data_IF_547574018956
#
_entry.id   IF_547574018956
#
_cell.length_a   1.000
_cell.length_b   1.000
_cell.length_c   1.000
_cell.angle_alpha   90.00
_cell.angle_beta   90.00
_cell.angle_gamma   90.00
#
_symmetry.space_group_name_H-M   'P 1'
#
loop_
_entity.id
_entity.type
_entity.pdbx_description
1 polymer ?
#
# COMPACT_ATOMS: atom_id res chain seq x y z
N UNK A 1 7.80 55.15 4.42
CA UNK A 1 7.46 53.70 3.42
C UNK A 1 7.99 52.94 4.42
N UNK A 2 7.01 52.30 4.87
CA UNK A 2 6.48 51.58 5.75
C UNK A 2 6.13 49.44 5.83
N UNK A 3 7.35 49.18 6.59
CA UNK A 3 6.79 47.50 6.59
C UNK A 3 5.54 46.81 6.40
N UNK A 4 6.34 45.56 5.56
CA UNK A 4 6.04 44.54 5.29
C UNK A 4 5.94 43.62 6.62
N UNK A 5 5.08 43.43 7.35
CA UNK A 5 4.86 42.17 7.98
C UNK A 5 3.03 41.59 8.59
N UNK A 6 3.62 40.21 8.36
CA UNK A 6 2.86 39.37 9.47
C UNK A 6 1.76 38.64 8.57
N UNK A 7 1.97 36.71 7.86
CA UNK A 7 1.10 36.12 8.31
C UNK A 7 1.89 34.88 8.41
N UNK A 8 2.25 34.84 9.33
CA UNK A 8 2.84 33.18 9.37
C UNK A 8 2.09 32.43 11.05
N UNK A 9 0.82 32.32 11.40
CA UNK A 9 0.57 31.38 12.28
C UNK A 9 1.34 29.98 12.31
N UNK A 10 2.43 30.06 13.25
CA UNK A 10 2.74 28.31 13.59
C UNK A 10 1.63 28.05 14.28
N UNK A 11 0.70 26.15 14.31
CA UNK A 11 0.20 25.95 15.06
C UNK A 11 1.00 25.06 15.99
N UNK A 12 0.64 25.15 16.96
CA UNK A 12 1.73 24.95 18.14
C UNK A 12 1.47 23.62 18.82
N UNK A 13 1.55 22.35 18.67
CA UNK A 13 1.06 20.82 19.38
C UNK A 13 1.87 20.87 20.59
N UNK A 14 1.47 21.45 21.47
CA UNK A 14 2.00 20.62 22.92
C UNK A 14 0.89 20.68 23.62
N UNK A 15 0.64 19.57 24.20
CA UNK A 15 -0.28 18.44 25.49
C UNK A 15 -1.67 18.25 24.50
N UNK A 16 -1.45 16.62 24.87
CA UNK A 16 -2.69 15.90 25.36
C UNK A 16 -2.03 14.60 25.02
N UNK A 17 -1.64 14.07 26.01
CA UNK A 17 -1.11 12.39 26.74
C UNK A 17 -2.33 12.69 28.13
N UNK A 18 -3.48 11.95 27.66
CA UNK A 18 -3.54 10.48 29.03
C UNK A 18 -5.07 10.50 28.93
N UNK A 19 -5.10 8.96 29.06
CA UNK A 19 -5.62 7.94 29.45
C UNK A 19 -6.42 6.83 28.14
N UNK A 20 -5.67 6.06 27.66
CA UNK A 20 -6.34 4.81 27.12
C UNK A 20 -6.21 3.99 28.57
N UNK A 21 -7.67 3.46 28.92
CA UNK A 21 -7.98 1.96 28.79
C UNK A 21 -9.51 2.15 28.84
N UNK A 22 -9.90 1.25 27.64
CA UNK A 22 -11.19 0.56 27.61
C UNK A 22 -11.40 -0.69 26.77
N UNK A 23 -11.18 -1.46 26.81
CA UNK A 23 -10.70 -3.07 26.40
C UNK A 23 -12.37 -3.04 25.33
N UNK A 24 -12.37 -3.24 23.96
CA UNK A 24 -13.39 -3.92 23.97
C UNK A 24 -13.11 -5.70 23.21
N UNK A 25 -13.79 -6.58 24.38
CA UNK A 25 -13.23 -8.40 24.14
C UNK A 25 -14.83 -8.51 23.32
N UNK A 26 -14.84 -8.02 21.82
CA UNK A 26 -16.15 -8.87 21.49
C UNK A 26 -15.42 -8.67 19.85
N UNK A 27 -15.11 -9.56 19.22
CA UNK A 27 -15.93 -10.87 18.63
C UNK A 27 -14.41 -11.93 18.33
N UNK A 28 -15.18 -13.16 19.14
CA UNK A 28 -14.88 -14.48 18.34
C UNK A 28 -15.75 -15.28 17.94
N UNK A 29 -16.43 -15.15 16.98
CA UNK A 29 -17.65 -16.30 16.18
C UNK A 29 -17.36 -16.40 14.90
N UNK A 30 -16.32 -17.26 14.43
CA UNK A 30 -16.24 -18.08 13.09
C UNK A 30 -17.90 -17.74 12.47
N UNK A 31 -17.16 -17.27 10.87
CA UNK A 31 -17.85 -17.51 9.93
C UNK A 31 -16.80 -18.63 8.62
N UNK A 32 -17.14 -19.89 9.14
CA UNK A 32 -16.35 -20.80 8.40
C UNK A 32 -16.52 -20.06 6.56
N UNK A 33 -14.95 -20.22 6.20
CA UNK A 33 -14.65 -19.20 4.86
C UNK A 33 -14.80 -20.88 4.02
N UNK A 34 -15.13 -20.83 2.93
CA UNK A 34 -15.20 -22.36 1.78
C UNK A 34 -13.43 -22.71 1.81
N UNK A 35 -13.14 -23.99 1.70
CA UNK A 35 -11.66 -24.10 1.10
C UNK A 35 -11.44 -24.09 -0.06
N UNK A 36 -10.08 -22.90 -0.44
CA UNK A 36 -9.73 -23.06 -1.42
C UNK A 36 -8.82 -24.22 -2.39
N UNK A 37 -8.85 -24.49 -3.64
CA UNK A 37 -7.90 -25.01 -3.70
C UNK A 37 -6.25 -25.12 -3.69
N UNK A 38 -5.62 -25.30 -2.92
CA UNK A 38 -3.95 -25.45 -3.15
C UNK A 38 -3.47 -25.15 -4.33
N UNK A 39 -2.99 -24.11 -4.51
CA UNK A 39 -2.04 -23.46 -5.48
C UNK A 39 -0.80 -23.33 -5.35
N UNK A 40 0.59 -24.06 -5.18
CA UNK A 40 1.59 -23.98 -4.20
C UNK A 40 2.53 -22.32 -4.90
N UNK A 41 2.30 -21.91 -3.66
CA UNK A 41 3.49 -19.96 -3.71
C UNK A 41 4.44 -20.62 -2.80
N UNK A 42 5.68 -20.00 -2.88
CA UNK A 42 6.46 -20.39 -2.08
C UNK A 42 6.11 -20.06 -0.42
N UNK A 43 6.58 -20.74 0.65
CA UNK A 43 6.52 -20.21 2.26
C UNK A 43 7.55 -19.14 2.67
N UNK A 44 6.88 -18.17 2.73
CA UNK A 44 7.87 -16.61 3.36
C UNK A 44 6.62 -15.80 4.14
N UNK A 45 7.09 -16.06 5.18
CA UNK A 45 6.34 -15.01 6.62
C UNK A 45 5.42 -13.83 5.94
N UNK A 46 4.77 -14.33 6.68
CA UNK A 46 3.29 -12.89 7.49
C UNK A 46 4.21 -11.84 7.99
N UNK A 47 4.41 -10.25 7.10
CA UNK A 47 4.82 -9.51 8.34
C UNK A 47 3.68 -8.34 7.75
N UNK A 48 3.38 -7.98 9.26
CA UNK A 48 2.72 -6.96 9.69
C UNK A 48 2.15 -6.03 9.11
N UNK A 49 0.19 -5.77 8.75
CA UNK A 49 0.01 -5.44 7.92
C UNK A 49 -0.14 -4.33 7.68
N UNK A 50 0.39 -3.48 6.84
CA UNK A 50 -0.34 -2.14 6.64
C UNK A 50 -1.69 -2.40 5.93
N UNK A 51 -2.76 -1.19 6.07
CA UNK A 51 -3.81 -1.58 5.99
C UNK A 51 -4.37 -1.25 4.46
N UNK A 52 -3.25 -1.61 3.69
CA UNK A 52 -3.18 -1.85 2.10
C UNK A 52 -2.87 -3.09 1.94
N UNK A 53 -3.34 -4.23 0.95
CA UNK A 53 -2.84 -5.58 0.56
C UNK A 53 -2.75 -5.09 -1.01
N UNK A 54 -1.57 -5.73 -1.28
CA UNK A 54 -0.27 -5.41 -2.86
C UNK A 54 -1.57 -5.81 -3.62
N UNK A 55 -1.16 -4.93 -4.65
CA UNK A 55 -2.83 -5.01 -6.05
C UNK A 55 -2.00 -6.34 -6.53
N UNK A 56 -2.79 -7.60 -6.85
CA UNK A 56 -2.76 -8.84 -7.76
C UNK A 56 -3.61 -8.26 -8.51
N UNK A 57 -3.51 -7.83 -9.24
CA UNK A 57 -4.37 -7.34 -10.65
C UNK A 57 -4.73 -8.46 -11.60
N UNK A 58 -5.31 -9.60 -11.03
CA UNK A 58 -5.81 -10.39 -11.94
C UNK A 58 -6.89 -10.15 -12.40
N UNK A 59 -7.13 -9.76 -13.05
CA UNK A 59 -8.64 -8.91 -13.62
C UNK A 59 -8.88 -10.67 -14.13
N UNK A 60 -10.23 -10.93 -13.43
CA UNK A 60 -10.91 -12.06 -14.05
C UNK A 60 -12.46 -11.95 -14.05
N UNK A 61 -12.27 -12.10 -16.09
CA UNK A 61 -13.68 -11.23 -16.24
C UNK A 61 -14.62 -12.54 -16.19
N UNK A 62 -15.49 -11.87 -15.34
CA UNK A 62 -16.51 -12.72 -14.34
C UNK A 62 -17.99 -12.64 -14.97
N UNK A 63 -18.73 -13.53 -14.98
CA UNK A 63 -20.10 -14.12 -15.87
C UNK A 63 -21.11 -13.25 -14.48
N UNK A 64 -22.30 -12.47 -14.21
CA UNK A 64 -22.41 -12.17 -12.79
C UNK A 64 -23.20 -13.04 -12.38
N UNK A 65 -22.72 -13.77 -11.25
CA UNK A 65 -23.71 -14.78 -10.14
C UNK A 65 -23.91 -14.19 -9.28
N UNK A 66 -25.26 -15.11 -8.64
CA UNK A 66 -25.71 -14.72 -7.22
C UNK A 66 -25.14 -14.31 -6.58
N UNK A 67 -23.38 -14.57 -6.41
CA UNK A 67 -22.68 -13.86 -5.56
C UNK A 67 -22.34 -12.69 -5.46
N UNK A 68 -22.43 -11.60 -6.76
CA UNK A 68 -22.39 -10.31 -6.98
C UNK A 68 -23.31 -9.99 -6.86
N UNK A 69 -24.65 -10.10 -7.02
CA UNK A 69 -25.93 -9.60 -5.62
C UNK A 69 -25.79 -9.35 -4.89
N UNK A 70 -25.37 -10.59 -3.99
CA UNK A 70 -25.21 -10.32 -2.53
C UNK A 70 -24.42 -9.25 -2.10
N UNK A 71 -23.06 -9.28 -3.00
CA UNK A 71 -21.72 -8.37 -2.45
C UNK A 71 -22.74 -6.94 -2.70
N UNK A 72 -23.26 -6.70 -3.59
CA UNK A 72 -23.63 -5.31 -4.31
C UNK A 72 -24.76 -4.65 -3.54
N UNK A 73 -25.40 -5.51 -2.65
CA UNK A 73 -26.09 -5.50 -1.59
C UNK A 73 -25.55 -4.76 -0.15
N UNK A 74 -24.11 -5.77 0.13
CA UNK A 74 -23.61 -5.32 0.99
C UNK A 74 -22.77 -3.97 1.03
N UNK A 75 -22.38 -3.73 -0.17
CA UNK A 75 -21.58 -2.44 -0.44
C UNK A 75 -22.77 -1.53 -0.05
N UNK A 76 -23.46 -1.09 -0.84
CA UNK A 76 -25.05 -0.46 -0.87
C UNK A 76 -25.24 0.04 0.47
N UNK A 77 -25.17 -1.06 1.79
CA UNK A 77 -25.69 -1.04 2.67
C UNK A 77 -24.36 -0.55 3.39
N UNK A 78 -23.05 -0.28 3.53
CA UNK A 78 -22.06 0.06 3.73
C UNK A 78 -22.08 1.53 3.60
N UNK A 79 -22.28 2.20 1.77
CA UNK A 79 -22.42 3.59 1.40
C UNK A 79 -23.86 4.04 2.06
N UNK A 80 -24.89 3.69 2.47
CA UNK A 80 -25.84 4.53 3.00
C UNK A 80 -25.41 4.45 4.35
N UNK A 81 -24.45 3.82 5.23
CA UNK A 81 -24.65 3.60 6.52
C UNK A 81 -23.39 5.14 6.65
N UNK A 82 -22.35 5.32 5.84
CA UNK A 82 -21.67 5.57 5.91
C UNK A 82 -21.93 7.25 5.73
N UNK A 83 -22.88 7.44 4.50
CA UNK A 83 -23.61 8.82 4.42
C UNK A 83 -24.56 9.60 5.59
N UNK A 84 -24.77 8.50 6.47
CA UNK A 84 -25.87 8.92 7.29
C UNK A 84 -25.22 9.23 8.71
N UNK A 85 -23.66 8.73 8.86
CA UNK A 85 -22.72 8.30 9.88
C UNK A 85 -21.55 9.22 9.54
N UNK A 86 -21.26 10.15 8.51
CA UNK A 86 -20.20 10.99 7.88
C UNK A 86 -19.27 11.30 9.33
N UNK A 87 -19.69 11.68 10.37
CA UNK A 87 -18.96 12.14 11.34
C UNK A 87 -19.53 11.58 12.85
N UNK A 88 -19.76 10.41 12.24
CA UNK A 88 -19.72 9.95 13.35
C UNK A 88 -18.42 9.02 13.45
N UNK A 89 -18.49 8.50 15.15
CA UNK A 89 -17.20 7.67 15.64
C UNK A 89 -16.90 6.11 14.85
N UNK A 90 -17.90 5.43 14.90
CA UNK A 90 -18.44 4.49 13.62
C UNK A 90 -17.79 4.44 12.44
N UNK A 91 -17.23 5.58 11.54
CA UNK A 91 -17.38 6.11 10.06
C UNK A 91 -16.09 5.60 9.90
N UNK A 92 -15.01 5.11 10.60
CA UNK A 92 -13.60 4.26 9.99
C UNK A 92 -13.67 2.92 10.26
N UNK A 93 -14.62 2.51 10.91
CA UNK A 93 -15.09 0.96 10.79
C UNK A 93 -15.65 0.38 9.68
N UNK A 94 -16.80 1.13 9.29
CA UNK A 94 -17.62 1.08 8.10
C UNK A 94 -16.89 1.27 7.18
N UNK A 95 -16.32 2.47 6.51
CA UNK A 95 -15.27 2.47 5.70
C UNK A 95 -14.44 1.32 5.44
N UNK A 96 -13.36 0.58 6.64
CA UNK A 96 -12.55 -0.12 6.75
C UNK A 96 -13.27 -1.25 6.05
N UNK A 97 -14.19 -1.82 6.39
CA UNK A 97 -15.02 -2.78 5.59
C UNK A 97 -15.59 -2.52 4.28
N UNK A 98 -15.99 -1.50 3.82
CA UNK A 98 -16.21 -0.91 2.85
C UNK A 98 -14.67 -1.07 1.99
N UNK A 99 -14.00 -0.56 2.41
CA UNK A 99 -13.01 -0.92 1.61
C UNK A 99 -12.39 -2.08 1.08
N UNK A 100 -12.48 -2.85 1.95
CA UNK A 100 -11.48 -4.43 1.92
C UNK A 100 -12.49 -5.33 1.42
N UNK A 101 -13.73 -4.86 1.05
CA UNK A 101 -14.71 -5.60 0.42
C UNK A 101 -14.57 -4.96 -1.24
N UNK A 102 -14.66 -3.66 -1.38
CA UNK A 102 -14.43 -3.20 -2.70
C UNK A 102 -13.29 -3.43 -3.32
N UNK A 103 -12.19 -3.78 -2.49
CA UNK A 103 -10.85 -4.21 -3.11
C UNK A 103 -10.68 -5.64 -3.32
N UNK A 104 -11.50 -6.31 -2.32
CA UNK A 104 -11.74 -7.87 -3.07
C UNK A 104 -12.13 -8.54 -4.12
N UNK A 105 -12.75 -7.43 -4.61
CA UNK A 105 -13.86 -7.53 -5.87
C UNK A 105 -13.66 -6.65 -7.37
N UNK A 106 -12.91 -6.10 -6.67
CA UNK A 106 -12.19 -5.37 -7.89
C UNK A 106 -13.10 -4.25 -8.18
N UNK A 107 -14.47 -3.69 -7.36
CA UNK A 107 -14.90 -2.53 -7.30
C UNK A 107 -14.44 -1.09 -7.28
N UNK A 108 -13.19 -1.41 -7.42
CA UNK A 108 -12.64 0.31 -7.48
C UNK A 108 -13.19 0.97 -7.97
N UNK A 109 -13.67 1.15 -9.41
CA UNK A 109 -14.89 2.12 -9.86
C UNK A 109 -15.78 2.58 -8.65
N UNK A 110 -16.26 1.95 -8.56
CA UNK A 110 -17.79 1.90 -7.57
C UNK A 110 -17.10 3.06 -6.60
N UNK A 111 -16.00 2.35 -6.17
CA UNK A 111 -15.61 2.90 -4.83
C UNK A 111 -15.32 4.55 -4.52
N UNK A 112 -14.57 4.93 -6.08
CA UNK A 112 -14.15 5.81 -6.60
C UNK A 112 -15.24 7.13 -6.45
N UNK A 113 -16.23 6.31 -7.45
CA UNK A 113 -17.10 7.28 -7.66
C UNK A 113 -17.70 7.27 -6.43
N UNK A 114 -18.11 6.61 -5.37
CA UNK A 114 -18.81 6.88 -4.43
C UNK A 114 -18.39 7.88 -3.43
N UNK A 115 -16.75 7.61 -3.29
CA UNK A 115 -15.97 8.76 -2.17
C UNK A 115 -16.10 9.90 -3.05
N UNK A 116 -15.98 10.26 -4.48
CA UNK A 116 -16.18 11.58 -5.17
C UNK A 116 -17.40 12.31 -4.55
N UNK A 117 -18.72 11.61 -4.94
CA UNK A 117 -20.23 11.66 -4.41
C UNK A 117 -20.09 12.64 -3.10
N UNK A 118 -19.35 11.42 -2.27
CA UNK A 118 -20.18 11.70 -0.93
C UNK A 118 -18.99 13.18 -0.43
N UNK A 119 -17.82 13.30 -0.78
CA UNK A 119 -17.19 14.67 -0.43
C UNK A 119 -17.76 15.99 -1.49
N UNK A 120 -18.49 15.71 -2.57
CA UNK A 120 -19.55 16.86 -2.75
C UNK A 120 -20.24 17.20 -2.11
N UNK A 121 -21.04 16.18 -1.51
CA UNK A 121 -22.44 16.40 -0.95
C UNK A 121 -21.83 16.85 0.87
N UNK A 122 -20.77 16.60 1.31
CA UNK A 122 -20.39 16.68 2.70
C UNK A 122 -18.95 17.44 2.27
N UNK A 123 -18.52 19.04 1.87
CA UNK A 123 -17.20 19.16 1.59
C UNK A 123 -16.32 19.65 2.59
N UNK A 124 -17.56 19.87 3.95
CA UNK A 124 -16.52 19.90 5.33
C UNK A 124 -16.82 19.08 6.16
N UNK A 125 -16.90 17.80 6.01
CA UNK A 125 -16.42 16.51 6.81
C UNK A 125 -15.19 16.11 6.62
N UNK A 126 -14.37 16.23 7.80
CA UNK A 126 -12.64 15.86 7.66
C UNK A 126 -12.73 14.26 6.94
N UNK A 127 -13.67 13.33 7.46
CA UNK A 127 -13.96 11.46 7.02
C UNK A 127 -14.35 11.88 5.78
N UNK A 128 -15.09 12.70 4.85
CA UNK A 128 -15.49 12.65 3.55
C UNK A 128 -14.29 12.67 2.53
N UNK A 129 -13.56 14.09 3.31
CA UNK A 129 -12.34 14.60 2.36
C UNK A 129 -11.13 13.30 2.48
N UNK A 130 -10.80 12.80 3.73
CA UNK A 130 -10.05 11.59 3.86
C UNK A 130 -9.86 10.69 2.92
N UNK A 131 -11.66 10.01 2.83
CA UNK A 131 -11.88 8.94 2.30
C UNK A 131 -11.36 9.15 0.95
N UNK A 132 -12.03 10.46 0.36
CA UNK A 132 -11.80 10.84 -0.99
C UNK A 132 -10.45 11.02 -1.46
N UNK A 133 -9.29 11.55 -0.53
CA UNK A 133 -8.15 11.43 -1.12
C UNK A 133 -7.43 10.38 -1.07
N UNK A 134 -7.69 9.08 -0.02
CA UNK A 134 -7.44 7.80 0.37
C UNK A 134 -8.01 6.96 -1.12
N UNK A 135 -8.87 6.99 -1.52
CA UNK A 135 -9.88 6.01 -2.02
C UNK A 135 -9.70 6.49 -3.80
N UNK A 136 -9.68 8.02 -3.87
CA UNK A 136 -9.56 8.25 -5.48
C UNK A 136 -8.24 8.28 -5.77
N UNK A 137 -7.39 9.36 -4.98
CA UNK A 137 -6.16 9.61 -5.50
C UNK A 137 -4.94 8.82 -4.62
N UNK A 138 -5.19 7.87 -3.37
CA UNK A 138 -4.51 6.87 -3.01
C UNK A 138 -4.22 5.81 -4.08
N UNK A 139 -5.65 5.07 -4.33
CA UNK A 139 -5.54 4.04 -5.17
C UNK A 139 -5.77 4.10 -6.45
N UNK A 140 -5.76 5.23 -6.98
CA UNK A 140 -4.99 5.80 -8.24
C UNK A 140 -3.61 5.56 -8.54
N UNK A 141 -2.71 6.32 -7.40
CA UNK A 141 -1.53 6.42 -7.51
C UNK A 141 -1.08 4.85 -7.66
N UNK A 142 -0.99 4.20 -6.65
CA UNK A 142 -1.11 2.40 -6.90
C UNK A 142 -1.33 1.45 -8.04
N UNK A 143 -2.16 1.94 -8.83
CA UNK A 143 -2.57 1.44 -10.04
C UNK A 143 -1.20 1.88 -10.85
N UNK A 144 -1.32 3.51 -11.00
CA UNK A 144 -0.32 4.15 -11.89
C UNK A 144 1.04 3.25 -11.76
N UNK A 145 1.62 3.19 -10.13
CA UNK A 145 2.65 2.90 -9.96
C UNK A 145 3.11 0.69 -10.14
N UNK A 146 1.80 0.25 -10.20
CA UNK A 146 2.04 -0.73 -10.67
C UNK A 146 1.90 -1.46 -12.03
N UNK A 147 1.25 -0.53 -12.83
CA UNK A 147 1.32 -0.29 -13.82
C UNK A 147 3.28 -0.51 -14.50
N UNK A 148 3.22 0.79 -13.85
CA UNK A 148 4.89 1.26 -14.18
C UNK A 148 5.77 -0.68 -13.89
N UNK A 149 5.60 -0.89 -12.71
CA UNK A 149 6.08 -2.24 -12.41
C UNK A 149 5.83 -3.56 -14.19
N UNK A 150 4.79 -3.39 -13.57
CA UNK A 150 4.31 -4.38 -14.54
C UNK A 150 5.28 -4.24 -16.39
N UNK A 151 5.27 -3.21 -16.67
CA UNK A 151 6.38 -2.26 -17.85
C UNK A 151 7.67 -2.91 -17.67
N UNK A 152 8.45 -2.65 -16.07
CA UNK A 152 9.49 -2.93 -16.18
C UNK A 152 9.90 -4.55 -15.72
N UNK A 153 9.19 -5.79 -15.70
CA UNK A 153 8.50 -7.04 -15.21
C UNK A 153 8.98 -7.52 -16.72
N UNK A 154 7.83 -6.68 -17.17
CA UNK A 154 7.76 -7.17 -18.88
C UNK A 154 9.57 -6.80 -19.67
N UNK A 155 9.90 -5.98 -19.61
CA UNK A 155 11.23 -5.77 -19.78
C UNK A 155 12.23 -6.88 -19.31
N UNK A 156 12.08 -6.92 -18.45
CA UNK A 156 13.41 -8.05 -17.35
C UNK A 156 12.98 -9.49 -18.17
N UNK A 157 11.33 -9.92 -18.66
CA UNK A 157 11.11 -11.04 -19.37
C UNK A 157 11.75 -10.94 -20.83
N UNK A 158 11.89 -10.49 -21.60
CA UNK A 158 12.41 -9.95 -22.73
C UNK A 158 14.44 -10.01 -22.52
N UNK A 159 14.76 -9.65 -21.55
CA UNK A 159 15.97 -10.16 -21.47
C UNK A 159 16.30 -9.26 -19.89
N UNK A 160 16.55 -10.73 -18.89
CA UNK A 160 16.89 -11.10 -17.73
C UNK A 160 18.28 -10.55 -17.34
N UNK A 161 19.20 -10.79 -18.14
CA UNK A 161 20.52 -9.52 -17.63
C UNK A 161 20.41 -8.37 -18.09
N UNK A 162 19.90 -7.79 -18.30
CA UNK A 162 19.38 -6.29 -18.41
C UNK A 162 19.73 -5.55 -17.30
N UNK A 163 20.75 -5.17 -17.22
CA UNK A 163 20.96 -4.52 -15.71
C UNK A 163 20.25 -3.05 -15.32
N UNK A 164 19.34 -2.50 -16.56
CA UNK A 164 19.11 -1.08 -16.39
C UNK A 164 17.58 -1.70 -16.44
N UNK A 165 16.75 -2.74 -16.85
CA UNK A 165 15.85 -3.24 -16.34
C UNK A 165 15.60 -3.48 -14.80
N UNK A 166 16.59 -4.37 -14.28
CA UNK A 166 16.67 -4.96 -13.02
C UNK A 166 16.82 -3.92 -11.87
N UNK A 167 18.04 -3.19 -12.05
CA UNK A 167 18.09 -1.76 -11.57
C UNK A 167 16.81 -0.82 -11.23
N UNK A 168 16.18 -0.71 -11.98
CA UNK A 168 14.85 -0.14 -12.41
C UNK A 168 13.95 -0.88 -11.48
N UNK A 169 14.17 -2.03 -11.15
CA UNK A 169 12.92 -3.18 -10.69
C UNK A 169 12.96 -2.85 -9.28
N UNK A 170 14.00 -3.27 -8.56
CA UNK A 170 14.98 -3.20 -7.56
C UNK A 170 14.53 -1.71 -7.13
N UNK A 171 14.75 -0.67 -7.39
CA UNK A 171 14.69 0.63 -7.07
C UNK A 171 13.06 1.10 -6.56
N UNK A 172 12.56 0.68 -8.26
CA UNK A 172 11.28 1.56 -8.03
C UNK A 172 10.49 0.55 -7.25
N UNK A 173 10.32 -0.55 -6.46
CA UNK A 173 9.95 -1.62 -5.72
C UNK A 173 9.92 -0.49 -4.16
N UNK A 174 11.09 -0.24 -4.08
CA UNK A 174 10.98 0.76 -2.76
C UNK A 174 9.63 1.36 -2.93
N UNK A 175 8.84 1.87 -4.18
CA UNK A 175 7.56 2.74 -3.47
C UNK A 175 6.32 2.18 -3.56
N UNK A 176 6.61 1.38 -3.38
CA UNK A 176 5.21 -0.06 -2.57
C UNK A 176 5.17 0.08 -1.09
N UNK A 177 4.19 -0.02 -0.64
CA UNK A 177 3.83 -0.15 0.81
C UNK A 177 4.81 -2.04 1.05
N UNK A 178 5.76 -2.05 2.35
CA UNK A 178 6.45 -3.06 2.56
C UNK A 178 7.44 -3.58 1.20
N UNK A 179 7.60 -2.41 0.48
CA UNK A 179 8.80 -2.60 -0.66
C UNK A 179 10.18 -2.19 -0.50
N UNK A 180 10.51 -1.65 0.44
CA UNK A 180 11.84 -0.83 1.01
C UNK A 180 12.41 -2.41 1.26
N UNK A 181 12.77 -3.78 1.81
CA UNK A 181 12.93 -4.56 2.41
C UNK A 181 13.10 -5.50 1.26
N UNK A 182 12.34 -5.54 0.29
CA UNK A 182 12.57 -6.51 -1.74
C UNK A 182 13.32 -5.66 -2.29
N UNK A 183 12.98 -3.91 -1.77
CA UNK A 183 14.03 -3.26 -2.56
C UNK A 183 15.74 -3.30 -2.71
N UNK A 184 15.66 -3.34 -1.11
CA UNK A 184 17.32 -3.80 -0.19
C UNK A 184 17.91 -5.14 -0.78
N UNK A 185 16.99 -6.18 -0.61
CA UNK A 185 17.46 -7.52 -1.02
C UNK A 185 17.83 -7.55 -2.49
N UNK A 186 16.94 -7.23 -3.59
CA UNK A 186 16.97 -7.05 -4.90
C UNK A 186 18.49 -6.33 -5.07
N UNK A 187 19.01 -4.95 -4.87
CA UNK A 187 20.24 -4.06 -4.49
C UNK A 187 20.76 -4.81 -4.04
N UNK A 188 21.46 -5.61 -3.26
CA UNK A 188 22.34 -6.35 -2.54
C UNK A 188 23.00 -7.32 -3.47
N UNK A 189 21.76 -8.42 -4.09
CA UNK A 189 22.09 -9.27 -5.57
C UNK A 189 22.70 -8.82 -5.96
N UNK A 190 22.09 -7.57 -7.33
CA UNK A 190 22.55 -6.67 -8.11
C UNK A 190 24.15 -6.28 -8.05
N UNK A 191 24.56 -5.77 -6.25
CA UNK A 191 25.80 -5.37 -5.79
C UNK A 191 26.96 -6.37 -5.98
N UNK A 192 26.27 -7.67 -5.47
CA UNK A 192 27.26 -9.36 -5.96
C UNK A 192 27.99 -9.45 -7.14
N UNK A 193 26.27 -9.44 -7.90
CA UNK A 193 26.55 -9.81 -9.51
C UNK A 193 27.59 -8.87 -10.66
N UNK A 194 27.23 -7.44 -10.01
CA UNK A 194 27.98 -6.73 -10.61
C UNK A 194 29.44 -6.04 -9.78
N UNK A 195 30.19 -6.95 -9.09
CA UNK A 195 31.06 -6.29 -8.74
C UNK A 195 32.32 -5.59 -9.54
N UNK A 196 32.57 -6.79 -10.68
CA UNK A 196 33.20 -6.65 -11.68
C UNK A 196 32.80 -5.15 -12.75
N UNK A 197 31.83 -4.11 -12.55
CA UNK A 197 31.79 -3.00 -13.41
C UNK A 197 31.62 -1.91 -12.30
N UNK A 198 32.71 -1.04 -12.19
CA UNK A 198 32.95 -0.16 -10.72
C UNK A 198 31.52 0.73 -11.64
N UNK A 199 31.12 1.14 -12.43
CA UNK A 199 30.47 2.65 -12.99
C UNK A 199 28.61 1.91 -12.01
N UNK A 200 28.52 0.23 -12.83
CA UNK A 200 27.24 0.05 -12.26
C UNK A 200 26.97 -0.44 -10.99
N UNK A 201 28.62 -0.44 -9.97
CA UNK A 201 28.83 -0.82 -8.79
C UNK A 201 28.16 0.50 -7.70
N UNK A 202 28.84 1.76 -8.54
CA UNK A 202 28.69 3.16 -8.56
C UNK A 202 27.37 3.23 -8.15
N UNK A 203 26.67 2.85 -9.04
CA UNK A 203 24.90 3.87 -9.41
C UNK A 203 23.91 2.71 -8.33
N UNK A 204 24.66 1.56 -8.44
CA UNK A 204 24.00 0.68 -7.43
C UNK A 204 23.90 1.19 -5.93
N UNK A 205 25.06 1.80 -5.07
CA UNK A 205 25.19 2.35 -4.32
C UNK A 205 24.44 3.59 -4.08
N UNK A 206 24.98 4.82 -4.88
CA UNK A 206 23.87 6.00 -4.95
C UNK A 206 21.88 5.85 -4.65
N UNK A 207 21.47 4.10 -5.42
CA UNK A 207 20.59 3.55 -5.47
C UNK A 207 20.04 3.97 -3.98
N UNK A 208 20.93 2.45 -3.55
CA UNK A 208 20.54 2.35 -1.99
C UNK A 208 20.86 3.22 -0.73
N UNK A 209 21.79 4.38 -0.95
CA UNK A 209 21.82 5.09 -0.25
C UNK A 209 20.09 6.34 -0.02
N UNK A 210 20.29 6.62 -1.35
CA UNK A 210 19.04 7.22 -1.59
C UNK A 210 18.11 6.78 -1.26
N UNK A 211 17.52 5.62 -1.29
CA UNK A 211 16.49 4.65 -0.69
C UNK A 211 16.37 4.46 1.01
N UNK A 212 17.60 4.82 1.37
CA UNK A 212 18.07 4.76 2.34
C UNK A 212 17.72 5.67 3.45
N UNK A 213 17.84 7.15 2.97
CA UNK A 213 17.75 8.10 3.48
C UNK A 213 16.15 8.32 3.48
N UNK A 214 15.52 8.09 2.00
CA UNK A 214 13.84 8.13 1.80
C UNK A 214 12.88 7.19 2.84
N UNK A 215 13.77 6.16 3.95
CA UNK A 215 13.14 5.36 4.81
C UNK A 215 13.73 5.40 5.65
N UNK A 216 14.43 6.79 6.19
CA UNK A 216 14.69 7.13 7.38
C UNK A 216 15.64 6.63 7.71
N UNK A 217 16.58 5.59 7.00
CA UNK A 217 17.96 4.92 7.32
C UNK A 217 19.38 5.88 6.71
N UNK A 218 19.98 6.06 7.62
CA UNK A 218 21.74 6.01 7.28
C UNK A 218 22.25 5.69 6.58
N UNK A 219 22.32 4.02 6.06
CA UNK A 219 22.39 3.37 5.90
C UNK A 219 22.01 2.19 5.25
N UNK A 220 21.94 1.33 4.83
CA UNK A 220 21.87 0.03 4.42
C UNK A 220 21.86 -0.92 5.66
N UNK A 221 20.48 -1.48 6.18
CA UNK A 221 20.44 -2.19 7.22
C UNK A 221 21.33 -3.51 7.16
N UNK A 222 21.89 -4.41 8.53
CA UNK A 222 23.35 -4.83 8.14
C UNK A 222 22.36 -6.14 7.53
N UNK A 223 20.91 -6.54 8.07
CA UNK A 223 20.12 -7.92 7.39
C UNK A 223 20.11 -8.04 6.46
N UNK A 224 20.24 -7.16 5.63
CA UNK A 224 20.13 -7.01 3.82
C UNK A 224 21.77 -7.17 3.20
N UNK A 225 23.09 -7.25 4.14
CA UNK A 225 24.21 -7.00 3.48
C UNK A 225 24.71 -8.43 3.22
N UNK A 226 24.16 -9.52 4.05
CA UNK A 226 24.73 -10.93 4.17
C UNK A 226 23.43 -11.64 3.70
N UNK A 227 23.15 -12.74 3.42
CA UNK A 227 22.06 -13.97 3.16
C UNK A 227 23.30 -14.66 4.93
N UNK A 228 22.50 -15.06 5.72
CA UNK A 228 22.66 -15.50 6.77
C UNK A 228 22.50 -16.71 6.28
N UNK A 229 23.17 -17.21 5.28
CA UNK A 229 23.74 -18.67 5.15
C UNK A 229 24.68 -19.06 6.64
N UNK A 230 23.78 -19.57 7.66
CA UNK A 230 24.54 -19.97 8.73
C UNK A 230 23.90 -21.61 8.46
N UNK A 231 23.99 -22.52 8.18
CA UNK A 231 24.67 -23.65 8.43
C UNK A 231 23.44 -24.28 9.89
N UNK A 232 22.70 -25.07 9.60
CA UNK A 232 22.52 -25.44 10.69
C UNK A 232 22.20 -26.98 10.17
N UNK A 233 23.80 -27.58 9.91
CA UNK A 233 24.22 -28.93 9.89
C UNK A 233 22.84 -29.76 11.22
#
# INVERSE_FOLDING_TARGET
MEVQSQLNKRINWSHAGEKSSGISKYYSEIIRLPDRPVRTAYPGRQMAGGPYPVMNNTITNKIASTKDRQLNDQLAILERNMERKIDDTNFGDIYSRYVILAWQYGETGRAINFFKVLAERHPESPNALAALGTITYGWRGQILLQKGLDCIEGAIGIDNDNFFSRINYATFTAYFPNGFVKSMHDLSILRRNEEAFPQRLNLINRRINYICSQHGHDRMPAEYIEPVIKQRL
#
